data_IF_040218680159
#
_entry.id   IF_040218680159
#
_cell.length_a   1.000
_cell.length_b   1.000
_cell.length_c   1.000
_cell.angle_alpha   90.00
_cell.angle_beta   90.00
_cell.angle_gamma   90.00
#
_symmetry.space_group_name_H-M   'P 1'
#
loop_
_entity.id
_entity.type
_entity.pdbx_description
1 polymer ?
#
# COMPACT_ATOMS: atom_id res chain seq x y z
N UNK A 1 -2.72 -4.49 -16.30
CA UNK A 1 -1.99 -5.08 -16.09
C UNK A 1 -1.05 -4.96 -15.51
N UNK A 2 -0.31 -4.15 -16.13
CA UNK A 2 1.55 -3.50 -15.20
C UNK A 2 1.03 -2.37 -14.59
N UNK A 3 0.18 -1.53 -14.52
CA UNK A 3 -0.43 -0.64 -13.67
C UNK A 3 -0.68 -1.09 -12.11
N UNK A 4 -1.85 -2.00 -12.46
CA UNK A 4 -2.35 -3.09 -10.92
C UNK A 4 -1.19 -3.51 -10.57
N UNK A 5 -0.09 -3.96 -11.35
CA UNK A 5 0.99 -4.94 -10.28
C UNK A 5 2.29 -3.72 -9.88
N UNK A 6 2.01 -2.95 -10.49
CA UNK A 6 3.22 -2.03 -9.93
C UNK A 6 2.54 -1.06 -8.87
N UNK A 7 1.14 -0.97 -9.11
CA UNK A 7 0.33 -0.22 -7.42
C UNK A 7 0.49 -1.08 -6.24
N UNK A 8 -0.12 -2.54 -6.31
CA UNK A 8 0.16 -3.43 -5.37
C UNK A 8 1.45 -3.74 -5.03
N UNK A 9 2.36 -3.88 -6.21
CA UNK A 9 3.55 -3.94 -5.19
C UNK A 9 3.96 -2.92 -4.65
N UNK A 10 4.26 -1.96 -5.07
CA UNK A 10 4.54 -0.38 -3.98
C UNK A 10 3.56 -0.44 -3.26
N UNK A 11 2.41 -0.31 -3.00
CA UNK A 11 1.44 -0.51 -1.97
C UNK A 11 2.17 -1.62 -0.84
N UNK A 12 2.58 -2.59 -1.21
CA UNK A 12 2.77 -3.58 -0.43
C UNK A 12 4.62 -3.30 -0.02
N UNK A 13 5.17 -2.38 -0.75
CA UNK A 13 6.30 -2.11 0.21
C UNK A 13 6.28 -1.18 1.27
N UNK A 14 5.59 -0.29 0.50
CA UNK A 14 5.18 0.91 1.14
C UNK A 14 4.57 1.24 2.38
N UNK A 15 3.42 0.17 2.32
CA UNK A 15 2.34 -0.44 3.58
C UNK A 15 2.85 -0.97 4.35
N UNK A 16 3.90 -1.99 4.40
CA UNK A 16 4.72 -3.30 5.30
C UNK A 16 6.00 -1.90 5.56
N UNK A 17 6.93 -1.10 5.08
CA UNK A 17 7.51 0.01 5.60
C UNK A 17 7.13 0.56 6.54
N UNK A 18 6.18 1.30 6.43
CA UNK A 18 4.73 2.38 7.14
C UNK A 18 4.44 1.27 8.41
N UNK A 19 4.33 0.47 7.95
CA UNK A 19 2.96 -0.47 9.27
C UNK A 19 4.42 -0.76 10.33
N UNK A 20 5.70 -1.36 9.72
CA UNK A 20 6.61 -1.68 10.78
C UNK A 20 6.90 -0.40 11.29
N UNK A 21 7.22 0.79 10.83
CA UNK A 21 7.71 1.99 11.49
C UNK A 21 6.79 2.35 12.42
N UNK A 22 5.37 2.60 12.11
CA UNK A 22 4.59 3.31 12.88
C UNK A 22 3.67 2.43 13.65
N UNK A 23 3.17 1.06 13.44
CA UNK A 23 2.44 0.98 14.08
C UNK A 23 2.51 -0.46 15.61
N UNK A 24 4.08 0.01 16.22
CA UNK A 24 4.38 -0.81 17.19
C UNK A 24 4.19 -2.13 17.81
N UNK A 25 4.82 -2.70 16.32
CA UNK A 25 5.19 -3.94 16.28
C UNK A 25 5.41 -4.99 17.35
N UNK A 26 4.74 -5.48 17.59
CA UNK A 26 4.64 -6.59 19.50
C UNK A 26 5.09 -7.92 18.79
N UNK A 27 6.57 -8.24 19.38
CA UNK A 27 7.13 -9.36 18.99
C UNK A 27 5.98 -10.65 19.60
N UNK A 28 6.66 -12.09 18.79
CA UNK A 28 5.43 -12.85 19.13
C UNK A 28 5.77 -13.69 20.20
N UNK A 29 6.35 -13.21 21.37
CA UNK A 29 6.75 -13.83 22.09
C UNK A 29 6.29 -13.44 23.81
N UNK A 30 5.03 -13.70 23.81
CA UNK A 30 4.39 -13.60 25.27
C UNK A 30 4.79 -14.79 26.09
N UNK A 31 5.07 -14.30 26.84
CA UNK A 31 5.22 -14.93 28.48
C UNK A 31 3.96 -15.26 29.49
N UNK A 32 3.15 -16.32 29.13
CA UNK A 32 1.69 -16.58 29.71
C UNK A 32 1.89 -17.56 31.39
N UNK A 33 2.01 -17.32 32.39
CA UNK A 33 1.95 -17.93 33.43
C UNK A 33 0.52 -18.89 33.54
N UNK A 34 0.49 -19.95 33.79
CA UNK A 34 -0.92 -20.41 33.85
C UNK A 34 -0.92 -20.47 35.23
N UNK A 35 -1.79 -20.59 36.10
CA UNK A 35 -2.25 -21.30 37.37
C UNK A 35 -1.67 -22.37 37.40
N UNK A 36 -1.32 -22.68 36.74
CA UNK A 36 -0.92 -24.70 37.12
C UNK A 36 0.99 -24.58 37.26
N UNK A 37 1.43 -23.48 37.09
CA UNK A 37 3.54 -23.30 36.98
C UNK A 37 4.13 -23.97 35.82
N UNK A 38 3.32 -24.33 34.91
CA UNK A 38 3.93 -24.45 33.86
C UNK A 38 3.99 -23.06 32.39
N UNK A 39 5.08 -22.93 32.62
CA UNK A 39 5.44 -21.73 31.35
C UNK A 39 5.39 -22.30 30.37
N UNK A 40 4.12 -22.39 29.16
CA UNK A 40 4.15 -22.50 27.41
C UNK A 40 4.52 -20.81 27.37
N UNK A 41 5.61 -21.34 26.18
CA UNK A 41 5.92 -20.55 25.31
C UNK A 41 4.58 -21.15 23.56
N UNK A 42 3.43 -19.74 24.23
CA UNK A 42 2.58 -19.90 22.95
C UNK A 42 3.37 -18.56 21.95
N UNK A 43 3.52 -18.80 20.71
CA UNK A 43 3.70 -18.36 20.12
C UNK A 43 2.44 -17.24 19.14
N UNK A 44 2.26 -16.39 19.44
CA UNK A 44 0.75 -15.45 19.03
C UNK A 44 1.48 -14.77 18.54
N UNK A 45 1.03 -15.15 16.76
CA UNK A 45 1.00 -13.55 15.72
C UNK A 45 0.18 -12.55 16.58
N UNK A 46 0.91 -11.22 15.66
CA UNK A 46 0.21 -10.20 16.21
C UNK A 46 -0.85 -9.90 15.12
N UNK A 47 -2.07 -10.06 15.67
CA UNK A 47 -3.22 -10.02 14.57
C UNK A 47 -3.24 -8.95 14.75
N UNK A 48 -3.08 -8.03 15.58
CA UNK A 48 -4.06 -6.38 15.33
C UNK A 48 -3.09 -5.81 14.48
N UNK A 49 -1.61 -5.94 14.27
CA UNK A 49 -0.42 -5.67 13.38
C UNK A 49 -0.62 -6.09 11.66
N UNK A 50 -1.29 -7.56 12.33
CA UNK A 50 -1.50 -8.20 10.67
C UNK A 50 -2.61 -7.38 9.42
N UNK A 51 -3.45 -6.92 10.72
CA UNK A 51 -5.05 -6.88 10.14
C UNK A 51 -4.56 -5.26 9.64
N UNK A 52 -4.01 -4.58 10.35
CA UNK A 52 -3.79 -3.03 10.16
C UNK A 52 -2.97 -2.74 8.81
N UNK A 53 -1.89 -3.54 9.50
CA UNK A 53 -1.17 -3.52 7.93
C UNK A 53 -1.73 -3.80 7.10
N UNK A 54 -2.42 -4.91 6.84
CA UNK A 54 -3.01 -5.37 5.73
C UNK A 54 -4.09 -4.20 4.96
N UNK A 55 -4.95 -3.61 6.02
CA UNK A 55 -5.40 -2.09 5.34
C UNK A 55 -4.85 -0.96 4.86
N UNK A 56 -3.46 -0.92 5.24
CA UNK A 56 -2.84 -0.01 5.05
C UNK A 56 -2.06 -0.33 3.61
N UNK A 57 -1.83 -1.76 3.74
CA UNK A 57 -1.27 -1.85 2.20
C UNK A 57 -2.28 -1.79 0.75
N UNK A 58 -3.78 -1.85 1.16
CA UNK A 58 -4.87 -2.02 0.48
C UNK A 58 -4.66 -0.50 0.02
N UNK A 59 -5.12 0.35 0.88
CA UNK A 59 -5.23 2.14 0.94
C UNK A 59 -3.94 2.42 0.38
N UNK A 60 -3.18 2.40 0.26
CA UNK A 60 -1.72 3.09 -0.44
C UNK A 60 -1.79 2.17 -1.58
N UNK A 61 -2.18 1.04 -2.17
CA UNK A 61 -2.37 0.45 -3.85
C UNK A 61 -3.43 1.49 -4.58
N UNK A 62 -4.33 1.02 -3.75
CA UNK A 62 -5.71 2.25 -4.15
C UNK A 62 -4.90 3.77 -4.77
N UNK A 63 -4.49 4.65 -3.76
CA UNK A 63 -4.06 5.82 -3.51
C UNK A 63 -3.01 5.79 -5.16
N UNK A 64 -1.71 5.22 -4.77
CA UNK A 64 -1.31 5.03 -6.01
C UNK A 64 -1.17 4.57 -7.28
N UNK A 65 -2.38 3.63 -7.72
CA UNK A 65 -3.20 3.72 -8.84
C UNK A 65 -3.94 4.86 -9.24
N UNK A 66 -4.34 5.54 -8.39
CA UNK A 66 -5.56 6.86 -8.39
C UNK A 66 -4.78 7.86 -9.10
N UNK A 67 -3.38 8.47 -8.14
CA UNK A 67 -2.12 8.79 -8.92
C UNK A 67 -1.67 9.03 -9.74
N UNK A 68 -1.46 7.72 -10.23
CA UNK A 68 -1.03 7.33 -11.68
C UNK A 68 -1.94 7.23 -12.87
N UNK A 69 -3.41 6.99 -12.40
CA UNK A 69 -4.47 7.60 -13.35
C UNK A 69 -4.99 8.65 -13.31
N UNK A 70 -4.71 9.23 -12.60
CA UNK A 70 -5.09 10.72 -12.73
C UNK A 70 -3.75 11.71 -13.87
N UNK A 71 -2.99 11.24 -13.64
CA UNK A 71 -1.50 11.75 -14.03
C UNK A 71 -1.04 11.27 -15.71
N UNK A 72 -2.09 10.15 -16.11
CA UNK A 72 -2.17 10.11 -17.37
C UNK A 72 -3.49 10.67 -17.57
N UNK A 73 -4.56 10.71 -17.36
CA UNK A 73 -5.70 11.57 -17.39
C UNK A 73 -4.50 12.87 -17.89
N UNK A 74 -4.23 13.63 -17.34
CA UNK A 74 -3.69 14.98 -17.60
C UNK A 74 -2.67 14.80 -18.88
N UNK A 75 -2.22 14.01 -19.16
CA UNK A 75 -1.24 14.16 -20.27
C UNK A 75 -1.74 14.00 -21.37
N UNK A 76 -2.84 13.00 -21.41
CA UNK A 76 -3.71 12.48 -22.18
C UNK A 76 -4.47 13.79 -22.73
N UNK A 77 -5.04 14.40 -21.66
CA UNK A 77 -5.71 15.84 -22.03
C UNK A 77 -4.77 16.82 -22.99
N UNK A 78 -3.54 17.26 -22.77
CA UNK A 78 -2.85 17.63 -23.09
C UNK A 78 -2.13 17.45 -24.16
N UNK A 79 -2.05 16.22 -24.82
CA UNK A 79 -1.63 16.02 -26.09
C UNK A 79 -3.03 16.24 -27.23
N UNK A 80 -3.97 15.62 -26.64
CA UNK A 80 -4.96 16.21 -27.72
C UNK A 80 -5.07 17.72 -27.81
N UNK A 81 -5.26 18.71 -26.95
CA UNK A 81 -5.32 20.25 -27.06
C UNK A 81 -3.91 20.31 -27.93
N UNK A 82 -2.67 19.99 -27.60
CA UNK A 82 -1.59 20.46 -28.31
C UNK A 82 -2.07 20.11 -29.82
N UNK A 83 -1.88 18.72 -30.21
CA UNK A 83 -2.37 18.43 -31.56
C UNK A 83 -3.31 18.57 -32.62
N UNK A 84 -4.62 19.65 -31.66
CA UNK A 84 -5.63 20.47 -32.37
C UNK A 84 -5.17 21.60 -32.39
N UNK A 85 -4.32 22.41 -31.46
CA UNK A 85 -3.78 23.61 -32.36
C UNK A 85 -2.58 24.13 -33.16
N UNK A 86 -2.34 22.95 -33.04
CA UNK A 86 -1.23 22.67 -34.48
C UNK A 86 -1.70 22.22 -35.69
N UNK A 87 -2.78 21.78 -35.76
CA UNK A 87 -3.70 21.32 -36.92
C UNK A 87 -4.48 22.73 -37.20
N UNK A 88 -4.86 23.70 -36.51
CA UNK A 88 -5.00 24.93 -36.56
C UNK A 88 -4.06 25.77 -37.05
N UNK A 89 -2.66 25.26 -36.88
CA UNK A 89 -1.90 26.22 -37.72
C UNK A 89 -1.35 26.09 -38.83
N UNK A 90 -1.29 24.93 -39.16
CA UNK A 90 -0.61 24.38 -40.68
C UNK A 90 -2.14 24.68 -41.61
N UNK A 91 -2.75 25.30 -41.53
CA UNK A 91 -4.21 25.70 -42.53
C UNK A 91 -4.57 26.87 -42.57
#
# INVERSE_FOLDING_TARGET
MKKFFLSTAGGLVLGLFLSFTFMDYESSWMHHTQRAGVDQVVNEMDFDFVFFATILVLVISVLIFAVWTFIEKKKDESFIRDFENDKKRGN
#
